data_IF_303212184697
#
_entry.id   IF_303212184697
#
_cell.length_a   1.000
_cell.length_b   1.000
_cell.length_c   1.000
_cell.angle_alpha   90.00
_cell.angle_beta   90.00
_cell.angle_gamma   90.00
#
_symmetry.space_group_name_H-M   'P 1'
#
loop_
_entity.id
_entity.type
_entity.pdbx_description
1 polymer ?
#
# COMPACT_ATOMS: atom_id res chain seq x y z
N UNK A 1 -43.86 52.58 -32.60
CA UNK A 1 -43.24 52.20 -31.17
C UNK A 1 -44.06 51.32 -30.37
N UNK A 2 -43.44 49.77 -30.81
CA UNK A 2 -42.66 49.54 -29.64
C UNK A 2 -43.15 48.64 -28.93
N UNK A 3 -43.29 47.47 -28.84
CA UNK A 3 -42.54 46.58 -28.03
C UNK A 3 -42.32 46.34 -26.63
N UNK A 4 -42.14 45.44 -25.36
CA UNK A 4 -42.75 44.22 -25.89
C UNK A 4 -42.56 43.33 -24.60
N UNK A 5 -43.56 42.21 -24.97
CA UNK A 5 -43.80 41.14 -23.84
C UNK A 5 -43.45 40.48 -23.03
N UNK A 6 -42.67 40.87 -21.53
CA UNK A 6 -42.00 40.05 -21.10
C UNK A 6 -42.75 38.75 -20.40
N UNK A 7 -42.38 37.74 -21.15
CA UNK A 7 -43.03 36.30 -20.94
C UNK A 7 -41.55 35.68 -21.08
N UNK A 8 -40.78 35.65 -19.73
CA UNK A 8 -39.58 34.76 -19.28
C UNK A 8 -40.07 33.41 -19.20
N UNK A 9 -39.78 32.64 -20.06
CA UNK A 9 -40.06 31.11 -20.27
C UNK A 9 -38.73 30.38 -20.07
N UNK A 10 -38.91 30.41 -18.22
CA UNK A 10 -37.55 29.20 -18.14
C UNK A 10 -37.76 28.01 -18.62
N UNK A 11 -36.50 27.89 -19.59
CA UNK A 11 -36.19 26.62 -19.76
C UNK A 11 -35.54 25.90 -18.84
N UNK A 12 -36.39 24.67 -18.52
CA UNK A 12 -35.86 23.76 -17.90
C UNK A 12 -35.07 22.80 -18.29
N UNK A 13 -34.18 23.02 -18.48
CA UNK A 13 -33.34 21.72 -18.99
C UNK A 13 -33.20 20.39 -17.81
N UNK A 14 -34.36 19.81 -18.15
CA UNK A 14 -34.03 17.92 -17.21
C UNK A 14 -32.89 16.92 -17.54
N UNK A 15 -32.04 17.53 -17.08
CA UNK A 15 -30.45 16.97 -17.54
C UNK A 15 -30.91 15.58 -16.71
N UNK A 16 -31.60 14.25 -17.61
CA UNK A 16 -31.74 12.79 -17.03
C UNK A 16 -30.39 12.48 -16.90
N UNK A 17 -30.18 12.31 -15.03
CA UNK A 17 -28.52 11.73 -14.72
C UNK A 17 -29.00 10.48 -15.10
N UNK A 18 -28.84 9.42 -16.30
CA UNK A 18 -28.65 8.58 -16.37
C UNK A 18 -27.32 7.42 -15.75
N UNK A 19 -27.61 7.30 -14.32
CA UNK A 19 -26.24 6.50 -13.87
C UNK A 19 -25.44 5.88 -14.92
N UNK A 20 -24.07 5.98 -15.03
CA UNK A 20 -23.08 5.50 -15.66
C UNK A 20 -22.90 4.19 -15.56
N UNK A 21 -23.10 3.38 -16.63
CA UNK A 21 -23.13 1.74 -16.33
C UNK A 21 -21.55 1.19 -15.88
N UNK A 22 -21.76 0.22 -14.98
CA UNK A 22 -20.13 -0.36 -14.30
C UNK A 22 -19.87 -1.41 -15.73
N UNK A 23 -18.99 -0.45 -15.47
CA UNK A 23 -18.10 -1.68 -16.57
C UNK A 23 -17.52 -2.77 -16.45
N UNK A 24 -17.22 -2.45 -15.21
CA UNK A 24 -15.64 -2.98 -14.33
C UNK A 24 -16.65 -4.88 -14.09
N UNK A 25 -17.24 -4.48 -13.40
CA UNK A 25 -18.34 -5.45 -13.05
C UNK A 25 -19.21 -6.32 -14.28
N UNK A 26 -19.19 -6.04 -15.65
CA UNK A 26 -19.20 -7.19 -16.92
C UNK A 26 -18.39 -7.90 -16.95
N UNK A 27 -18.83 -9.13 -17.50
CA UNK A 27 -18.43 -10.32 -17.95
C UNK A 27 -17.00 -10.34 -19.12
N UNK A 28 -15.81 -10.77 -18.46
CA UNK A 28 -14.94 -10.91 -19.46
C UNK A 28 -14.74 -11.65 -20.63
N UNK A 29 -14.88 -11.44 -22.02
CA UNK A 29 -14.93 -12.39 -22.94
C UNK A 29 -13.32 -12.90 -23.88
N UNK A 30 -12.93 -12.34 -23.03
CA UNK A 30 -11.20 -12.53 -23.63
C UNK A 30 -10.54 -13.76 -23.04
N UNK A 31 -11.14 -14.50 -21.42
CA UNK A 31 -10.64 -15.37 -20.81
C UNK A 31 -9.19 -15.49 -20.76
N UNK A 32 -8.64 -14.32 -20.40
CA UNK A 32 -7.43 -13.80 -19.49
C UNK A 32 -7.46 -13.69 -18.33
N UNK A 33 -6.86 -14.49 -17.19
CA UNK A 33 -6.66 -14.17 -15.92
C UNK A 33 -5.71 -13.10 -15.70
N UNK A 34 -5.94 -12.04 -14.52
CA UNK A 34 -4.87 -11.43 -14.17
C UNK A 34 -4.51 -11.72 -12.95
N UNK A 35 -3.15 -11.91 -12.79
CA UNK A 35 -2.44 -12.13 -11.51
C UNK A 35 -2.27 -11.62 -10.78
N UNK A 36 -2.00 -9.79 -11.41
CA UNK A 36 -1.84 -9.01 -10.03
C UNK A 36 -2.93 -8.07 -10.66
N UNK A 37 -4.05 -7.70 -9.91
CA UNK A 37 -4.33 -6.10 -10.02
C UNK A 37 -4.15 -5.56 -8.74
N UNK A 38 -4.25 -4.01 -8.85
CA UNK A 38 -4.89 -3.32 -7.36
C UNK A 38 -4.09 -2.14 -7.29
N UNK A 39 -3.38 -1.45 -6.48
CA UNK A 39 -3.60 0.03 -6.21
C UNK A 39 -1.81 -0.48 -5.63
N UNK A 40 -1.28 0.86 -6.31
CA UNK A 40 0.35 0.79 -5.41
C UNK A 40 0.80 2.31 -5.11
N UNK A 41 1.57 2.35 -4.38
CA UNK A 41 2.22 3.90 -3.73
C UNK A 41 1.59 4.89 -2.64
N UNK A 42 0.31 3.86 -2.07
CA UNK A 42 -0.45 4.50 -1.18
C UNK A 42 0.25 4.95 0.07
N UNK A 43 0.28 6.19 0.46
CA UNK A 43 1.20 6.84 1.53
C UNK A 43 -0.35 6.44 2.96
N UNK A 44 0.65 5.96 3.59
CA UNK A 44 -0.54 5.44 4.89
C UNK A 44 -0.34 5.39 6.51
N UNK A 45 -0.59 5.83 7.48
CA UNK A 45 0.18 6.27 8.93
C UNK A 45 -0.09 4.46 9.37
N UNK A 46 1.23 4.08 10.15
CA UNK A 46 1.18 2.39 10.34
C UNK A 46 1.76 2.64 12.12
N UNK A 47 1.28 1.67 12.63
CA UNK A 47 1.98 1.70 13.67
C UNK A 47 2.73 0.26 13.97
N UNK A 48 3.84 -0.08 14.50
CA UNK A 48 4.82 -1.08 14.23
C UNK A 48 5.08 -1.45 15.67
N UNK A 49 5.14 -2.27 16.36
CA UNK A 49 5.09 -2.56 17.33
C UNK A 49 6.74 -3.24 17.42
N UNK A 50 7.45 -2.95 18.73
CA UNK A 50 8.72 -3.67 18.69
C UNK A 50 8.42 -4.70 19.65
N UNK A 51 10.01 -5.73 19.97
CA UNK A 51 9.70 -6.69 21.06
C UNK A 51 9.78 -6.33 22.09
N UNK A 52 9.94 -5.50 22.98
CA UNK A 52 9.51 -5.07 23.92
C UNK A 52 8.51 -3.83 24.39
N UNK A 53 7.57 -4.00 23.64
CA UNK A 53 5.86 -3.58 23.42
C UNK A 53 6.09 -1.80 23.48
N UNK A 54 6.96 -1.77 23.18
CA UNK A 54 7.13 -0.33 22.39
C UNK A 54 6.61 0.54 21.02
N UNK A 55 6.00 1.08 21.15
CA UNK A 55 5.56 1.54 19.80
C UNK A 55 5.20 2.63 18.98
N UNK A 56 6.14 2.35 17.40
CA UNK A 56 6.57 3.57 16.95
C UNK A 56 5.25 3.99 15.55
N UNK A 57 4.98 4.91 15.55
CA UNK A 57 4.32 5.43 14.17
C UNK A 57 5.31 5.76 13.59
N UNK A 58 4.84 5.46 11.72
CA UNK A 58 5.87 6.20 10.62
C UNK A 58 4.62 6.25 9.93
N UNK A 59 5.39 6.30 8.46
CA UNK A 59 4.43 6.54 7.13
C UNK A 59 5.02 5.16 6.21
N UNK A 60 3.91 4.35 6.36
CA UNK A 60 4.48 3.26 4.74
C UNK A 60 3.98 4.10 3.55
N UNK A 61 4.60 3.51 2.94
CA UNK A 61 4.14 3.14 1.21
C UNK A 61 3.37 1.42 0.77
N UNK A 62 2.61 1.78 0.60
CA UNK A 62 1.11 0.42 0.51
C UNK A 62 1.04 0.15 -0.83
N UNK A 63 1.38 -1.03 -1.27
CA UNK A 63 0.59 -1.67 -2.61
C UNK A 63 -0.17 -2.78 -1.64
N UNK A 64 -1.24 -3.23 -2.41
CA UNK A 64 -2.82 -4.18 -2.01
C UNK A 64 -2.86 -4.13 -3.42
N UNK A 65 -3.28 -5.57 -3.60
CA UNK A 65 -3.42 -6.31 -4.96
C UNK A 65 -4.39 -7.56 -4.88
N UNK A 66 -4.49 -8.09 -5.53
CA UNK A 66 -5.95 -9.48 -5.65
C UNK A 66 -6.07 -10.30 -6.84
N UNK A 67 -5.90 -11.25 -7.57
CA UNK A 67 -5.96 -11.98 -8.56
C UNK A 67 -7.14 -11.70 -9.41
N UNK A 68 -7.64 -11.39 -10.26
CA UNK A 68 -9.10 -11.29 -11.02
C UNK A 68 -9.52 -12.68 -11.66
N UNK A 69 -10.18 -12.88 -11.26
CA UNK A 69 -10.95 -14.55 -12.25
C UNK A 69 -11.44 -13.69 -13.74
N UNK A 70 -11.15 -14.84 -14.36
CA UNK A 70 -11.53 -14.65 -16.13
C UNK A 70 -12.65 -14.23 -16.31
N UNK A 71 -13.58 -14.23 -15.50
CA UNK A 71 -14.70 -13.89 -15.73
C UNK A 71 -15.08 -12.57 -15.92
N UNK A 72 -14.38 -11.53 -14.90
CA UNK A 72 -14.32 -10.25 -14.60
C UNK A 72 -13.56 -9.34 -15.26
N UNK A 73 -13.95 -8.35 -15.97
CA UNK A 73 -13.37 -7.28 -17.15
C UNK A 73 -12.25 -6.49 -16.12
N UNK A 74 -12.67 -6.42 -14.27
CA UNK A 74 -11.91 -4.99 -13.84
C UNK A 74 -12.21 -5.42 -12.58
N UNK A 75 -11.61 -5.12 -11.54
CA UNK A 75 -11.20 -5.00 -9.97
C UNK A 75 -11.78 -3.14 -10.03
N UNK A 76 -12.31 -3.27 -8.82
CA UNK A 76 -13.22 -1.57 -8.61
C UNK A 76 -11.84 -1.11 -7.25
N UNK A 77 -10.84 -0.61 -7.93
CA UNK A 77 -10.16 0.31 -7.55
C UNK A 77 -9.93 0.80 -6.28
N UNK A 78 -11.37 1.37 -5.91
CA UNK A 78 -11.60 2.30 -4.89
C UNK A 78 -11.80 1.18 -3.67
N UNK A 79 -12.18 0.03 -4.08
CA UNK A 79 -12.62 -0.70 -2.71
C UNK A 79 -11.21 -1.15 -1.89
N UNK A 80 -9.58 -1.05 -2.23
CA UNK A 80 -9.19 -1.10 -1.93
C UNK A 80 -8.63 -0.14 -1.03
N UNK A 81 -9.04 1.72 -0.95
CA UNK A 81 -9.21 1.97 -0.16
C UNK A 81 -9.78 2.50 0.80
N UNK A 82 -11.12 1.94 0.38
CA UNK A 82 -12.12 1.45 1.30
C UNK A 82 -11.70 0.30 2.40
N UNK A 83 -11.11 -0.74 2.36
CA UNK A 83 -10.83 -2.04 2.97
C UNK A 83 -9.73 -1.16 3.90
N UNK A 84 -8.52 -0.55 3.21
CA UNK A 84 -7.87 0.12 3.97
C UNK A 84 -8.08 1.22 5.12
N UNK A 85 -9.16 1.87 4.62
CA UNK A 85 -9.80 2.77 5.66
C UNK A 85 -10.82 2.38 6.70
N UNK A 86 -11.12 0.60 6.47
CA UNK A 86 -12.09 0.45 7.49
C UNK A 86 -11.32 -0.29 8.50
N UNK A 87 -10.00 -0.14 8.41
CA UNK A 87 -9.59 -1.03 9.46
C UNK A 87 -8.64 0.17 10.21
N UNK A 88 -9.29 1.71 10.16
CA UNK A 88 -9.06 3.01 11.30
C UNK A 88 -7.87 3.93 10.36
N UNK A 89 -7.94 5.17 10.86
CA UNK A 89 -6.77 6.07 10.36
C UNK A 89 -5.02 5.33 10.99
N UNK A 90 -5.17 3.94 11.12
CA UNK A 90 -4.24 3.57 11.44
C UNK A 90 -3.98 2.27 11.50
N UNK A 91 -2.83 1.54 10.77
CA UNK A 91 -2.83 0.16 10.48
C UNK A 91 -1.67 -0.44 11.33
N UNK A 92 -1.95 -1.76 12.08
CA UNK A 92 -1.26 -2.11 13.44
C UNK A 92 -0.85 -3.60 12.24
N UNK A 93 0.71 -3.23 12.24
CA UNK A 93 1.07 -4.77 12.21
C UNK A 93 0.48 -6.13 11.97
N UNK A 94 0.20 -6.22 13.08
CA UNK A 94 -0.47 -7.59 13.97
C UNK A 94 -2.03 -7.59 13.55
N UNK A 95 -2.64 -7.00 12.48
CA UNK A 95 -3.73 -7.00 11.87
C UNK A 95 -3.73 -7.27 9.92
N UNK A 96 -2.17 -7.63 9.71
CA UNK A 96 -2.27 -7.72 8.62
C UNK A 96 -2.97 -8.97 7.70
N UNK A 97 -3.05 -9.48 8.71
CA UNK A 97 -4.24 -10.93 8.30
C UNK A 97 -5.72 -10.35 7.99
N UNK A 98 -6.04 -9.60 8.59
CA UNK A 98 -7.61 -9.26 8.93
C UNK A 98 -7.72 -8.29 7.54
N UNK A 99 -6.75 -7.61 7.23
CA UNK A 99 -6.47 -6.72 5.55
C UNK A 99 -6.86 -7.77 4.84
N UNK A 100 -5.52 -8.82 4.59
CA UNK A 100 -5.64 -9.36 3.66
C UNK A 100 -7.32 -10.75 3.38
N UNK A 101 -7.36 -10.99 4.37
CA UNK A 101 -9.00 -11.69 4.78
C UNK A 101 -10.47 -10.15 4.02
N UNK A 102 -9.98 -9.43 4.55
CA UNK A 102 -10.93 -8.31 4.21
C UNK A 102 -10.81 -7.77 2.86
N UNK A 103 -9.83 -7.87 2.31
CA UNK A 103 -9.42 -7.61 0.74
C UNK A 103 -10.10 -9.12 0.12
N UNK A 104 -10.01 -9.95 -0.03
CA UNK A 104 -10.29 -11.62 -0.46
C UNK A 104 -11.93 -11.22 -0.58
N UNK A 105 -12.72 -11.30 0.86
CA UNK A 105 -13.71 -10.91 0.71
C UNK A 105 -14.91 -9.53 -0.25
N UNK A 106 -13.85 -8.48 -0.04
CA UNK A 106 -14.55 -6.90 -0.63
C UNK A 106 -14.38 -7.21 -1.98
N UNK A 107 -13.44 -7.69 -2.50
CA UNK A 107 -13.07 -7.61 -3.93
C UNK A 107 -13.44 -8.82 -4.79
N UNK A 108 -13.66 -10.46 -3.85
CA UNK A 108 -14.23 -11.71 -4.42
C UNK A 108 -12.95 -12.54 -5.22
N UNK A 109 -11.80 -12.22 -4.63
CA UNK A 109 -10.72 -12.79 -4.98
C UNK A 109 -10.12 -13.77 -4.01
N UNK A 110 -9.59 -14.99 -4.68
CA UNK A 110 -8.76 -16.34 -4.42
C UNK A 110 -7.66 -15.71 -3.48
N UNK A 111 -7.07 -14.90 -4.10
CA UNK A 111 -5.54 -14.64 -3.09
C UNK A 111 -5.95 -13.15 -2.94
N UNK A 112 -4.72 -12.73 -2.33
CA UNK A 112 -4.70 -11.52 -1.75
C UNK A 112 -3.01 -11.04 -1.35
N UNK A 113 -2.73 -9.68 -2.10
CA UNK A 113 -1.67 -9.53 -1.66
C UNK A 113 -1.10 -7.67 -1.16
N UNK A 114 -0.60 -8.03 0.00
CA UNK A 114 0.20 -6.84 0.20
C UNK A 114 1.31 -6.28 0.73
N UNK A 115 1.90 -5.58 0.32
CA UNK A 115 3.46 -4.61 0.34
C UNK A 115 3.06 -3.65 0.90
N UNK A 116 4.33 -3.53 1.94
CA UNK A 116 4.48 -2.36 3.26
C UNK A 116 5.78 -2.08 3.63
N UNK A 117 5.97 -0.71 2.88
CA UNK A 117 7.72 -0.01 2.81
C UNK A 117 7.71 0.95 4.02
N UNK A 118 8.13 0.87 4.86
CA UNK A 118 8.53 2.13 6.03
C UNK A 118 9.54 2.23 6.43
N UNK A 119 9.58 3.30 7.06
CA UNK A 119 11.80 3.42 8.10
C UNK A 119 11.18 3.16 9.23
N UNK A 120 12.08 2.59 9.61
CA UNK A 120 12.01 2.19 10.96
C UNK A 120 13.08 2.26 11.97
N UNK A 121 13.09 3.03 13.02
CA UNK A 121 14.37 3.91 13.68
C UNK A 121 14.28 3.19 15.28
N UNK A 122 15.83 2.92 15.13
CA UNK A 122 16.34 2.50 16.35
C UNK A 122 17.38 3.14 17.07
N UNK A 123 17.32 3.34 18.69
CA UNK A 123 18.60 4.17 19.23
C UNK A 123 19.83 3.28 19.76
N UNK A 124 20.87 3.63 18.83
CA UNK A 124 21.91 3.33 18.99
C UNK A 124 23.04 4.29 20.17
N UNK A 125 23.99 3.38 20.75
CA UNK A 125 24.99 4.41 21.39
C UNK A 125 26.36 4.62 20.38
N UNK A 126 27.06 5.54 20.67
CA UNK A 126 28.15 5.94 19.68
C UNK A 126 29.54 4.98 20.42
N UNK A 127 30.38 3.72 20.12
CA UNK A 127 31.01 3.14 20.13
C UNK A 127 32.17 3.47 21.35
N UNK A 128 32.51 4.90 22.03
CA UNK A 128 33.22 5.59 22.59
C UNK A 128 32.74 6.37 23.47
N UNK A 129 31.83 7.07 22.97
CA UNK A 129 31.31 8.45 23.70
C UNK A 129 29.71 8.39 24.71
N UNK A 130 29.46 6.80 24.17
CA UNK A 130 28.00 6.43 24.58
C UNK A 130 27.08 7.03 24.68
N UNK A 131 27.54 8.58 23.37
CA UNK A 131 25.65 9.15 23.06
C UNK A 131 24.67 8.69 22.58
N UNK A 132 23.28 8.51 22.39
CA UNK A 132 22.74 7.73 21.66
C UNK A 132 22.20 8.80 20.68
N UNK A 133 22.22 7.98 19.52
CA UNK A 133 21.56 8.31 18.02
C UNK A 133 20.50 7.61 17.40
N UNK A 134 19.51 8.29 16.50
CA UNK A 134 18.80 7.37 16.24
C UNK A 134 18.97 7.21 14.63
N UNK A 135 19.10 5.77 14.70
CA UNK A 135 19.34 5.46 13.09
C UNK A 135 18.04 4.75 12.14
N UNK A 136 17.96 4.93 11.27
CA UNK A 136 16.94 4.20 10.13
C UNK A 136 17.36 3.45 9.40
N UNK A 137 16.19 2.28 8.95
CA UNK A 137 16.43 1.19 8.65
C UNK A 137 15.06 1.29 8.06
N UNK A 138 15.09 0.96 6.38
CA UNK A 138 14.34 0.87 5.52
C UNK A 138 13.67 -0.72 6.02
N UNK A 139 12.20 -1.02 6.30
CA UNK A 139 11.53 -2.11 6.53
C UNK A 139 10.84 -2.69 5.20
N UNK A 140 10.38 -3.49 4.72
CA UNK A 140 9.38 -4.09 3.64
C UNK A 140 8.88 -5.24 3.88
N UNK A 141 7.81 -5.22 4.79
CA UNK A 141 6.58 -6.10 4.63
C UNK A 141 5.60 -6.86 3.40
N UNK A 142 5.76 -8.27 3.20
CA UNK A 142 5.32 -8.55 2.01
C UNK A 142 4.86 -9.53 2.20
N UNK A 143 2.85 -9.26 2.36
CA UNK A 143 2.09 -10.69 2.80
C UNK A 143 0.67 -11.15 1.91
N UNK A 144 1.26 -12.29 1.52
CA UNK A 144 0.09 -12.93 0.46
C UNK A 144 -0.66 -14.04 1.30
N UNK A 145 -1.82 -13.78 0.69
CA UNK A 145 -3.09 -14.21 1.64
C UNK A 145 -3.50 -15.36 0.37
N UNK A 146 -3.45 -17.24 0.39
CA UNK A 146 -4.44 -17.63 -0.55
C UNK A 146 -5.62 -18.49 0.07
N UNK A 147 -6.80 -18.23 0.16
CA UNK A 147 -7.45 -18.30 1.00
C UNK A 147 -7.39 -17.98 2.57
N UNK A 148 -7.29 -19.06 3.18
CA UNK A 148 -6.87 -18.97 4.96
C UNK A 148 -5.17 -19.23 4.67
N UNK A 149 -4.50 -19.97 3.72
CA UNK A 149 -3.28 -19.27 4.13
C UNK A 149 -2.47 -18.12 4.17
N UNK A 150 -1.30 -17.54 4.96
CA UNK A 150 -0.65 -16.44 4.90
C UNK A 150 0.38 -17.01 4.97
N UNK A 151 1.07 -16.20 3.90
CA UNK A 151 2.78 -16.17 3.84
C UNK A 151 3.47 -15.02 4.09
N UNK A 152 4.05 -14.90 4.69
CA UNK A 152 4.86 -13.23 5.13
C UNK A 152 6.37 -13.42 5.10
N UNK A 153 6.89 -12.68 4.49
CA UNK A 153 8.32 -12.21 4.30
C UNK A 153 8.63 -10.63 4.85
N UNK A 154 9.71 -10.55 5.49
CA UNK A 154 10.00 -9.29 6.07
C UNK A 154 11.36 -9.07 5.35
N UNK A 155 11.75 -8.00 4.87
CA UNK A 155 12.68 -7.68 4.37
C UNK A 155 13.32 -6.36 5.15
N UNK A 156 14.58 -6.21 5.61
CA UNK A 156 15.24 -5.15 5.96
C UNK A 156 16.72 -4.66 5.47
N UNK A 157 16.74 -3.10 5.24
CA UNK A 157 17.83 -2.42 3.86
C UNK A 157 19.03 -2.12 5.20
N UNK A 158 19.85 -2.67 6.06
CA UNK A 158 20.74 -2.34 6.88
C UNK A 158 21.73 -1.59 6.38
N UNK A 159 21.84 0.04 6.06
CA UNK A 159 23.58 0.56 5.94
C UNK A 159 24.29 0.39 6.38
N UNK A 160 25.53 -0.11 5.62
CA UNK A 160 27.17 -0.19 6.60
C UNK A 160 27.90 0.13 5.96
N UNK A 161 28.97 0.37 6.79
CA UNK A 161 30.02 0.84 6.16
C UNK A 161 31.05 -0.33 5.93
N UNK A 162 31.31 -0.60 4.58
CA UNK A 162 32.34 -1.62 3.80
C UNK A 162 33.39 -0.85 3.84
N UNK A 163 34.58 -1.64 3.91
CA UNK A 163 36.00 -1.24 3.55
C UNK A 163 36.70 -2.10 2.41
N UNK A 164 37.31 -1.96 1.64
CA UNK A 164 37.65 -3.15 0.43
C UNK A 164 39.18 -3.23 1.51
N UNK A 165 39.25 -4.97 1.62
CA UNK A 165 40.34 -5.06 1.82
C UNK A 165 41.63 -4.84 0.81
N UNK A 166 41.01 -4.85 0.07
CA UNK A 166 42.14 -5.52 -1.32
C UNK A 166 42.91 -3.56 -1.52
N UNK A 167 42.50 -2.83 -1.57
CA UNK A 167 42.48 -1.11 -1.32
C UNK A 167 43.66 -0.99 0.15
N UNK A 168 43.05 -1.88 1.06
CA UNK A 168 44.24 -1.88 2.18
C UNK A 168 45.76 -2.31 1.74
N UNK A 169 45.42 -3.25 1.07
CA UNK A 169 46.79 -4.31 0.53
C UNK A 169 47.31 -3.58 0.04
N UNK A 170 47.17 -2.68 -1.23
CA UNK A 170 48.21 -2.28 -2.02
C UNK A 170 48.33 -0.57 -1.65
N UNK A 171 47.73 0.12 -0.24
CA UNK A 171 48.57 1.38 -0.01
C UNK A 171 48.95 1.60 1.29
N UNK A 172 50.03 2.32 1.54
CA UNK A 172 50.95 2.70 2.74
C UNK A 172 49.83 3.25 3.49
N UNK A 173 48.70 3.85 3.33
CA UNK A 173 47.57 4.66 4.18
C UNK A 173 46.34 4.52 3.53
N UNK A 174 45.46 4.66 4.57
CA UNK A 174 44.06 4.15 4.05
C UNK A 174 43.37 3.28 3.28
N UNK A 175 41.80 3.28 3.39
CA UNK A 175 41.72 1.97 2.28
C UNK A 175 39.97 2.87 2.17
N UNK A 176 39.63 2.55 1.05
CA UNK A 176 38.21 2.72 0.26
C UNK A 176 37.30 2.02 0.91
#
# INVERSE_FOLDING_TARGET
MTDDGLHSSAIATSSVNTPLHDEQNTRDTRELPIDKVGVRGLRFPIQVRDRTRSAQNTIATIGMFVDLPMEFKGTHMSRFVEVLNSHGQMIHVENIPDLLSSMQQKLNANTSHLEIDFPYFITKKAPISEHEGLMDYNVRFEANATGKEIDFVMTLRIPVATLCPCSKAISNYGAH
#
